data_IF_492513546550
#
_entry.id   IF_492513546550
#
_cell.length_a   1.000
_cell.length_b   1.000
_cell.length_c   1.000
_cell.angle_alpha   90.00
_cell.angle_beta   90.00
_cell.angle_gamma   90.00
#
_symmetry.space_group_name_H-M   'P 1'
#
loop_
_entity.id
_entity.type
_entity.pdbx_description
1 polymer ?
2 non-polymer ?
3 non-polymer ?
4 non-polymer ?
5 water ?
#
# COMPACT_ATOMS: atom_id res chain seq x y z
N UNK A 5 -13.58 -11.41 3.05
CA UNK A 5 -13.13 -11.21 1.68
C UNK A 5 -11.75 -10.57 1.64
N UNK A 6 -11.16 -10.46 0.46
CA UNK A 6 -9.90 -9.77 0.29
C UNK A 6 -10.13 -8.49 -0.53
N UNK A 7 -9.35 -7.45 -0.22
CA UNK A 7 -9.45 -6.25 -1.02
C UNK A 7 -8.96 -6.53 -2.43
N UNK A 8 -9.26 -5.61 -3.35
CA UNK A 8 -8.85 -5.80 -4.74
C UNK A 8 -7.34 -5.65 -4.89
N UNK A 9 -6.73 -4.85 -4.03
CA UNK A 9 -5.30 -4.55 -4.09
C UNK A 9 -4.68 -4.95 -2.76
N UNK A 10 -3.35 -5.06 -2.75
CA UNK A 10 -2.65 -5.42 -1.52
C UNK A 10 -1.31 -4.69 -1.46
N UNK A 11 -0.96 -4.22 -0.27
CA UNK A 11 0.33 -3.61 -0.03
C UNK A 11 1.35 -4.71 0.25
N UNK A 12 2.43 -4.73 -0.52
CA UNK A 12 3.58 -5.59 -0.24
C UNK A 12 4.69 -4.67 0.26
N UNK A 13 5.07 -4.85 1.52
CA UNK A 13 6.12 -4.03 2.13
C UNK A 13 7.44 -4.78 2.03
N UNK A 14 8.36 -4.25 1.22
CA UNK A 14 9.65 -4.87 0.96
C UNK A 14 9.69 -5.01 -0.55
N UNK A 15 10.78 -4.54 -1.15
CA UNK A 15 10.90 -4.52 -2.60
C UNK A 15 12.09 -5.33 -3.09
N UNK A 16 12.60 -6.24 -2.28
CA UNK A 16 13.72 -7.07 -2.68
C UNK A 16 13.16 -8.40 -3.18
N UNK A 17 14.06 -9.40 -3.31
CA UNK A 17 13.65 -10.66 -3.90
C UNK A 17 12.46 -11.28 -3.21
N UNK A 18 12.45 -11.28 -1.88
CA UNK A 18 11.33 -11.84 -1.13
C UNK A 18 10.02 -11.16 -1.51
N UNK A 19 10.05 -9.86 -1.78
CA UNK A 19 8.83 -9.14 -2.12
C UNK A 19 8.29 -9.54 -3.48
N UNK A 20 9.18 -9.75 -4.46
CA UNK A 20 8.76 -10.17 -5.78
C UNK A 20 8.07 -11.52 -5.73
N UNK A 21 8.60 -12.40 -4.89
CA UNK A 21 8.01 -13.71 -4.66
C UNK A 21 6.63 -13.59 -3.98
N UNK A 22 6.51 -12.71 -2.97
CA UNK A 22 5.21 -12.48 -2.37
C UNK A 22 4.22 -11.89 -3.36
N UNK A 23 4.69 -11.07 -4.29
CA UNK A 23 3.82 -10.56 -5.35
C UNK A 23 3.24 -11.70 -6.16
N UNK A 24 4.05 -12.71 -6.47
CA UNK A 24 3.56 -13.86 -7.23
C UNK A 24 2.48 -14.61 -6.45
N UNK A 25 2.68 -14.83 -5.15
CA UNK A 25 1.71 -15.57 -4.35
C UNK A 25 0.41 -14.79 -4.22
N UNK A 26 0.50 -13.48 -3.96
CA UNK A 26 -0.68 -12.64 -3.86
C UNK A 26 -1.52 -12.68 -5.15
N UNK A 27 -0.85 -12.59 -6.31
CA UNK A 27 -1.55 -12.69 -7.58
C UNK A 27 -2.16 -14.07 -7.76
N UNK A 28 -1.43 -15.12 -7.40
CA UNK A 28 -1.99 -16.46 -7.48
C UNK A 28 -3.28 -16.57 -6.69
N UNK A 29 -3.36 -15.87 -5.55
CA UNK A 29 -4.60 -15.81 -4.79
C UNK A 29 -5.68 -15.02 -5.48
N UNK A 30 -5.32 -14.18 -6.46
CA UNK A 30 -6.30 -13.42 -7.22
C UNK A 30 -6.32 -11.93 -6.95
N UNK A 31 -5.48 -11.41 -6.05
CA UNK A 31 -5.29 -9.96 -5.97
C UNK A 31 -4.96 -9.44 -7.35
N UNK A 32 -5.62 -8.35 -7.74
CA UNK A 32 -5.40 -7.83 -9.09
C UNK A 32 -4.13 -7.02 -9.18
N UNK A 33 -3.66 -6.44 -8.07
CA UNK A 33 -2.49 -5.59 -8.14
C UNK A 33 -1.77 -5.52 -6.80
N UNK A 34 -0.44 -5.50 -6.88
CA UNK A 34 0.43 -5.34 -5.72
C UNK A 34 1.04 -3.95 -5.74
N UNK A 35 0.83 -3.20 -4.67
CA UNK A 35 1.44 -1.89 -4.49
C UNK A 35 2.61 -2.06 -3.52
N UNK A 36 3.82 -1.99 -4.05
CA UNK A 36 5.00 -2.13 -3.21
C UNK A 36 5.24 -0.86 -2.40
N UNK A 37 5.50 -1.03 -1.12
CA UNK A 37 5.94 0.07 -0.28
C UNK A 37 7.43 -0.07 -0.04
N UNK A 38 8.14 1.06 -0.11
CA UNK A 38 9.58 1.06 -0.43
C UNK A 38 10.38 0.17 0.52
N UNK A 39 10.10 0.25 1.82
CA UNK A 39 10.84 -0.43 2.88
C UNK A 39 12.15 0.29 3.13
N UNK A 40 12.76 0.83 2.08
CA UNK A 40 13.95 1.66 2.22
C UNK A 40 13.59 3.10 2.57
N UNK A 43 6.91 3.24 -2.90
CA UNK A 43 6.48 4.45 -2.21
C UNK A 43 6.52 4.24 -0.70
N UNK A 44 6.31 5.32 0.07
CA UNK A 44 6.54 5.32 1.50
C UNK A 44 5.25 5.08 2.29
N UNK A 45 5.43 4.61 3.52
CA UNK A 45 4.31 4.20 4.36
C UNK A 45 3.97 5.26 5.41
N UNK A 46 2.66 5.47 5.58
CA UNK A 46 2.09 6.22 6.69
C UNK A 46 0.65 5.74 6.84
N UNK A 47 0.11 5.87 8.06
CA UNK A 47 -1.16 5.22 8.38
C UNK A 47 -2.33 5.68 7.52
N UNK A 48 -2.19 6.77 6.74
CA UNK A 48 -3.36 7.40 6.10
C UNK A 48 -3.76 6.76 4.78
N UNK A 49 -2.92 5.89 4.20
CA UNK A 49 -3.16 5.18 2.93
C UNK A 49 -4.51 4.45 2.93
N UNK A 50 -5.14 4.26 1.77
CA UNK A 50 -6.39 3.48 1.74
C UNK A 50 -6.18 2.11 2.32
N UNK A 51 -7.13 1.68 3.15
CA UNK A 51 -6.96 0.48 3.95
C UNK A 51 -7.08 -0.80 3.11
N UNK A 52 -6.16 -0.99 2.17
CA UNK A 52 -6.05 -2.25 1.47
C UNK A 52 -5.45 -3.31 2.40
N UNK A 53 -5.59 -4.58 2.01
CA UNK A 53 -4.89 -5.65 2.69
C UNK A 53 -3.38 -5.44 2.63
N UNK A 54 -2.67 -6.03 3.59
CA UNK A 54 -1.27 -5.69 3.83
C UNK A 54 -0.45 -6.95 4.05
N UNK A 55 0.81 -6.92 3.60
CA UNK A 55 1.72 -8.03 3.86
C UNK A 55 3.14 -7.52 4.01
N UNK A 56 3.88 -8.09 4.95
CA UNK A 56 5.25 -7.69 5.21
C UNK A 56 6.17 -8.70 4.53
N UNK A 57 6.75 -8.30 3.40
CA UNK A 57 7.61 -9.18 2.61
C UNK A 57 9.08 -8.93 2.93
N UNK A 58 9.42 -9.16 4.20
CA UNK A 58 10.78 -9.00 4.70
C UNK A 58 11.20 -10.34 5.30
N UNK A 59 12.32 -10.89 4.83
CA UNK A 59 12.73 -12.21 5.26
C UNK A 59 13.21 -12.28 6.69
N UNK A 60 13.96 -11.27 7.14
CA UNK A 60 14.55 -11.30 8.48
C UNK A 60 13.47 -11.30 9.55
N UNK A 61 13.57 -12.26 10.48
CA UNK A 61 12.48 -12.49 11.42
C UNK A 61 12.32 -11.31 12.37
N UNK A 62 13.43 -10.77 12.88
CA UNK A 62 13.35 -9.68 13.85
C UNK A 62 12.76 -8.43 13.22
N UNK A 63 13.23 -8.07 12.03
CA UNK A 63 12.75 -6.88 11.35
C UNK A 63 11.31 -7.05 10.89
N UNK A 64 10.98 -8.20 10.29
CA UNK A 64 9.60 -8.46 9.94
C UNK A 64 8.67 -8.28 11.15
N UNK A 65 9.11 -8.72 12.32
CA UNK A 65 8.29 -8.60 13.54
C UNK A 65 8.10 -7.14 13.96
N UNK A 66 9.16 -6.34 13.94
CA UNK A 66 9.03 -4.95 14.36
C UNK A 66 8.11 -4.17 13.43
N UNK A 67 8.18 -4.45 12.13
CA UNK A 67 7.23 -3.86 11.19
C UNK A 67 5.82 -4.34 11.48
N UNK A 68 5.65 -5.66 11.58
CA UNK A 68 4.35 -6.24 11.92
C UNK A 68 3.75 -5.55 13.14
N UNK A 69 4.55 -5.36 14.19
CA UNK A 69 4.08 -4.63 15.35
C UNK A 69 3.61 -3.23 14.97
N UNK A 70 4.40 -2.52 14.15
CA UNK A 70 4.04 -1.18 13.70
C UNK A 70 2.74 -1.21 12.92
N UNK A 71 2.74 -1.89 11.78
CA UNK A 71 1.64 -1.86 10.83
C UNK A 71 0.31 -2.21 11.50
N UNK A 72 0.31 -3.20 12.40
CA UNK A 72 -0.92 -3.56 13.10
C UNK A 72 -1.43 -2.38 13.92
N UNK A 73 -0.56 -1.78 14.74
CA UNK A 73 -0.94 -0.64 15.55
C UNK A 73 -1.45 0.52 14.70
N UNK A 74 -1.00 0.63 13.46
CA UNK A 74 -1.54 1.63 12.54
C UNK A 74 -2.86 1.18 11.91
N UNK A 75 -3.32 -0.03 12.20
CA UNK A 75 -4.67 -0.44 11.87
C UNK A 75 -4.88 -1.13 10.54
N UNK A 76 -3.83 -1.67 9.92
CA UNK A 76 -3.99 -2.42 8.69
C UNK A 76 -4.19 -3.91 8.99
N UNK A 77 -4.98 -4.57 8.16
CA UNK A 77 -5.11 -6.02 8.24
C UNK A 77 -3.92 -6.65 7.52
N UNK A 78 -3.02 -7.26 8.27
CA UNK A 78 -1.90 -7.99 7.69
C UNK A 78 -2.41 -9.38 7.38
N UNK A 79 -2.70 -9.65 6.10
CA UNK A 79 -3.29 -10.92 5.68
C UNK A 79 -2.23 -12.02 5.58
N UNK A 80 -2.69 -13.24 5.32
CA UNK A 80 -1.83 -14.35 4.93
C UNK A 80 -1.78 -14.44 3.42
N UNK A 81 -0.60 -14.72 2.88
CA UNK A 81 -0.44 -15.00 1.47
C UNK A 81 -0.17 -16.50 1.33
N UNK A 82 -1.15 -17.22 0.81
CA UNK A 82 -1.10 -18.68 0.73
C UNK A 82 -1.24 -19.07 -0.73
N UNK A 83 -0.22 -19.71 -1.28
CA UNK A 83 -0.30 -20.15 -2.67
C UNK A 83 -1.32 -21.28 -2.80
N UNK A 84 -2.00 -21.32 -3.95
CA UNK A 84 -3.05 -22.31 -4.14
C UNK A 84 -2.51 -23.74 -4.12
N UNK A 85 -1.25 -23.93 -4.52
CA UNK A 85 -0.68 -25.27 -4.57
C UNK A 85 -0.22 -25.78 -3.20
N UNK A 86 -0.30 -24.95 -2.17
CA UNK A 86 -0.06 -25.44 -0.82
C UNK A 86 -1.19 -26.37 -0.40
N UNK A 87 -0.84 -27.50 0.21
CA UNK A 87 -1.83 -28.48 0.67
C UNK A 87 -1.87 -28.45 2.19
N UNK A 88 -3.01 -28.08 2.74
CA UNK A 88 -3.13 -27.79 4.16
C UNK A 88 -4.28 -28.62 4.74
N UNK A 89 -3.96 -29.53 5.65
CA UNK A 89 -4.95 -30.40 6.25
C UNK A 89 -6.11 -29.60 6.80
N UNK A 90 -7.35 -30.11 6.70
CA UNK A 90 -8.46 -29.39 7.32
C UNK A 90 -8.32 -29.21 8.82
N UNK A 91 -7.62 -30.12 9.53
CA UNK A 91 -7.41 -29.98 10.96
C UNK A 91 -6.14 -29.21 11.32
N UNK A 92 -5.36 -28.77 10.35
CA UNK A 92 -4.25 -27.87 10.64
C UNK A 92 -4.80 -26.47 10.92
N UNK A 93 -4.11 -25.74 11.79
CA UNK A 93 -4.50 -24.38 12.13
C UNK A 93 -3.42 -23.41 11.66
N UNK A 94 -3.83 -22.46 10.81
CA UNK A 94 -2.98 -21.38 10.35
C UNK A 94 -3.63 -20.10 10.82
N UNK A 95 -2.94 -19.35 11.69
CA UNK A 95 -3.51 -18.14 12.27
C UNK A 95 -3.96 -17.18 11.19
N UNK A 96 -5.23 -16.79 11.22
CA UNK A 96 -5.82 -15.99 10.15
C UNK A 96 -5.39 -14.53 10.27
N UNK A 97 -5.28 -13.88 9.11
CA UNK A 97 -4.89 -12.48 9.04
C UNK A 97 -3.69 -12.17 9.93
N UNK A 98 -2.67 -13.03 9.84
CA UNK A 98 -1.54 -13.02 10.77
C UNK A 98 -0.20 -12.96 10.05
N UNK A 99 -0.15 -12.37 8.85
CA UNK A 99 1.12 -12.12 8.20
C UNK A 99 1.89 -13.35 7.76
N UNK A 100 1.22 -14.48 7.57
CA UNK A 100 1.88 -15.74 7.29
C UNK A 100 2.02 -15.91 5.79
N UNK A 101 3.22 -16.28 5.32
CA UNK A 101 3.44 -16.62 3.92
C UNK A 101 3.60 -18.12 3.76
N UNK A 102 2.81 -18.71 2.86
CA UNK A 102 2.94 -20.14 2.52
C UNK A 102 3.19 -20.25 1.01
N UNK A 103 4.36 -20.75 0.64
CA UNK A 103 4.83 -20.71 -0.74
C UNK A 103 4.30 -21.91 -1.53
N UNK A 104 4.61 -22.01 -2.84
CA UNK A 104 4.18 -23.16 -3.64
C UNK A 104 4.61 -24.50 -3.07
N UNK A 105 3.73 -25.49 -3.22
CA UNK A 105 4.01 -26.90 -2.92
C UNK A 105 4.44 -27.12 -1.48
N UNK A 106 4.05 -26.21 -0.58
CA UNK A 106 4.19 -26.50 0.84
C UNK A 106 3.10 -27.48 1.22
N UNK A 107 3.42 -28.36 2.18
CA UNK A 107 2.46 -29.30 2.74
C UNK A 107 2.43 -29.12 4.25
N UNK A 108 1.24 -28.94 4.81
CA UNK A 108 1.03 -28.86 6.24
C UNK A 108 -0.01 -29.91 6.59
N UNK A 109 0.37 -30.87 7.45
CA UNK A 109 -0.47 -32.04 7.69
C UNK A 109 -1.21 -31.95 9.02
N UNK A 110 -1.93 -33.02 9.32
CA UNK A 110 -3.02 -33.01 10.30
C UNK A 110 -2.59 -32.39 11.62
N UNK A 111 -3.41 -31.46 12.11
CA UNK A 111 -3.30 -30.83 13.44
C UNK A 111 -1.99 -30.08 13.65
N UNK A 112 -1.26 -29.72 12.58
CA UNK A 112 -0.14 -28.81 12.75
C UNK A 112 -0.64 -27.41 13.03
N UNK A 113 0.19 -26.61 13.69
CA UNK A 113 -0.17 -25.23 14.03
C UNK A 113 0.90 -24.29 13.50
N UNK A 114 0.49 -23.28 12.73
CA UNK A 114 1.38 -22.24 12.23
C UNK A 114 1.00 -20.92 12.89
N UNK A 115 1.91 -20.36 13.70
CA UNK A 115 1.65 -19.10 14.38
C UNK A 115 1.94 -17.89 13.48
N UNK A 116 1.62 -16.71 14.00
CA UNK A 116 1.68 -15.49 13.21
C UNK A 116 3.10 -15.21 12.73
N UNK A 117 3.19 -14.56 11.59
CA UNK A 117 4.44 -14.07 11.07
C UNK A 117 5.37 -15.12 10.49
N UNK A 118 4.97 -16.39 10.49
CA UNK A 118 5.84 -17.45 9.99
C UNK A 118 6.01 -17.33 8.49
N UNK A 119 7.19 -17.69 7.99
CA UNK A 119 7.38 -17.92 6.56
C UNK A 119 7.58 -19.42 6.36
N UNK A 120 6.74 -20.03 5.52
CA UNK A 120 6.96 -21.40 5.08
C UNK A 120 7.35 -21.34 3.60
N UNK A 121 8.65 -21.49 3.32
CA UNK A 121 9.13 -21.18 1.99
C UNK A 121 8.93 -22.38 1.05
N UNK A 122 9.37 -22.23 -0.21
CA UNK A 122 9.02 -23.14 -1.28
C UNK A 122 9.31 -24.60 -0.96
N UNK A 123 8.31 -25.46 -1.17
CA UNK A 123 8.43 -26.92 -1.05
C UNK A 123 8.80 -27.37 0.37
N UNK A 124 8.66 -26.52 1.38
CA UNK A 124 8.88 -26.99 2.74
C UNK A 124 7.73 -27.89 3.19
N UNK A 125 7.96 -28.66 4.25
CA UNK A 125 6.98 -29.62 4.74
C UNK A 125 6.85 -29.51 6.25
N UNK A 126 5.62 -29.31 6.74
CA UNK A 126 5.30 -29.30 8.16
C UNK A 126 4.42 -30.50 8.44
N UNK A 127 4.98 -31.53 9.07
CA UNK A 127 4.24 -32.76 9.24
C UNK A 127 3.19 -32.62 10.32
N UNK A 128 2.46 -33.71 10.55
CA UNK A 128 1.34 -33.70 11.47
C UNK A 128 1.79 -33.30 12.86
N UNK A 129 0.95 -32.51 13.54
CA UNK A 129 1.04 -32.17 14.96
C UNK A 129 2.16 -31.21 15.29
N UNK A 130 2.96 -30.76 14.31
CA UNK A 130 4.00 -29.77 14.58
C UNK A 130 3.43 -28.47 15.13
N UNK A 131 4.29 -27.67 15.77
CA UNK A 131 3.96 -26.29 16.11
C UNK A 131 5.11 -25.43 15.65
N UNK A 132 4.83 -24.48 14.77
CA UNK A 132 5.85 -23.58 14.24
C UNK A 132 5.65 -22.23 14.90
N UNK A 133 6.59 -21.83 15.75
CA UNK A 133 6.40 -20.65 16.58
C UNK A 133 6.49 -19.36 15.80
N UNK A 134 5.85 -18.31 16.35
CA UNK A 134 5.61 -17.09 15.60
C UNK A 134 6.90 -16.49 15.06
N UNK A 135 6.80 -15.93 13.87
CA UNK A 135 7.89 -15.25 13.16
C UNK A 135 9.06 -16.17 12.87
N UNK A 136 8.80 -17.47 12.82
CA UNK A 136 9.80 -18.39 12.32
C UNK A 136 9.87 -18.34 10.79
N UNK A 137 10.97 -18.82 10.26
CA UNK A 137 11.20 -18.87 8.82
C UNK A 137 11.70 -20.26 8.50
N UNK A 138 10.85 -21.08 7.90
CA UNK A 138 11.16 -22.44 7.48
C UNK A 138 11.54 -22.35 6.01
N UNK A 139 12.84 -22.48 5.71
CA UNK A 139 13.33 -22.07 4.42
C UNK A 139 12.99 -23.12 3.35
N UNK A 140 13.44 -22.83 2.12
CA UNK A 140 13.23 -23.63 0.92
C UNK A 140 13.54 -25.10 1.16
N UNK A 141 12.56 -25.99 0.97
CA UNK A 141 12.81 -27.41 1.10
C UNK A 141 13.02 -27.92 2.52
N UNK A 142 12.94 -27.06 3.54
CA UNK A 142 13.15 -27.53 4.90
C UNK A 142 11.91 -28.28 5.39
N UNK A 143 12.15 -29.32 6.21
CA UNK A 143 11.11 -30.30 6.55
C UNK A 143 11.12 -30.62 8.04
N UNK A 144 9.96 -30.50 8.67
CA UNK A 144 9.77 -30.90 10.06
C UNK A 144 8.98 -32.21 10.12
N UNK A 145 9.59 -33.24 10.69
CA UNK A 145 8.85 -34.48 10.91
C UNK A 145 7.75 -34.27 11.94
N UNK A 146 6.96 -35.30 12.21
CA UNK A 146 5.75 -35.11 13.00
C UNK A 146 6.05 -34.75 14.44
N UNK A 147 5.22 -33.88 15.01
CA UNK A 147 5.26 -33.50 16.43
C UNK A 147 6.52 -32.71 16.80
N UNK A 148 6.99 -31.90 15.89
CA UNK A 148 8.16 -31.07 16.13
C UNK A 148 7.69 -29.72 16.65
N UNK A 149 8.41 -29.16 17.62
CA UNK A 149 8.10 -27.83 18.14
C UNK A 149 9.21 -26.89 17.71
N UNK A 150 8.88 -25.94 16.85
CA UNK A 150 9.82 -24.90 16.44
C UNK A 150 9.49 -23.64 17.23
N UNK A 151 10.48 -23.13 17.97
CA UNK A 151 10.24 -21.97 18.81
C UNK A 151 10.07 -20.71 18.01
N UNK A 152 9.71 -19.63 18.71
CA UNK A 152 9.61 -18.31 18.11
C UNK A 152 10.92 -17.87 17.48
N UNK A 153 10.82 -17.12 16.39
CA UNK A 153 11.97 -16.50 15.72
C UNK A 153 13.04 -17.52 15.34
N UNK A 154 12.66 -18.75 15.05
CA UNK A 154 13.67 -19.70 14.61
C UNK A 154 13.87 -19.58 13.09
N UNK A 155 15.02 -20.05 12.63
CA UNK A 155 15.32 -20.06 11.21
C UNK A 155 15.82 -21.44 10.84
N UNK A 156 15.08 -22.15 9.98
CA UNK A 156 15.50 -23.46 9.49
C UNK A 156 15.99 -23.30 8.06
N UNK A 157 17.27 -23.58 7.83
CA UNK A 157 17.89 -23.26 6.57
C UNK A 157 17.45 -24.18 5.44
N UNK A 158 17.78 -23.76 4.22
CA UNK A 158 17.39 -24.49 3.01
C UNK A 158 17.77 -25.95 3.13
N UNK A 159 16.80 -26.83 2.83
CA UNK A 159 16.99 -28.27 2.79
C UNK A 159 17.37 -28.87 4.15
N UNK A 160 17.17 -28.13 5.24
CA UNK A 160 17.40 -28.74 6.56
C UNK A 160 16.20 -29.60 6.94
N UNK A 161 16.36 -30.36 8.02
CA UNK A 161 15.24 -31.14 8.51
C UNK A 161 15.38 -31.38 10.01
N UNK A 162 14.26 -31.72 10.63
CA UNK A 162 14.19 -31.99 12.07
C UNK A 162 13.48 -33.33 12.26
N UNK A 163 14.15 -34.25 12.95
CA UNK A 163 13.56 -35.55 13.26
C UNK A 163 12.30 -35.39 14.13
N UNK A 164 11.45 -36.42 14.19
CA UNK A 164 10.16 -36.26 14.86
C UNK A 164 10.30 -36.18 16.36
N UNK A 165 9.34 -35.52 16.99
CA UNK A 165 9.20 -35.38 18.44
C UNK A 165 10.29 -34.53 19.05
N UNK A 166 11.05 -33.78 18.24
CA UNK A 166 12.08 -32.87 18.72
C UNK A 166 11.52 -31.48 18.94
N UNK A 167 12.22 -30.70 19.77
CA UNK A 167 11.90 -29.31 20.06
C UNK A 167 13.15 -28.47 19.88
N UNK A 168 12.99 -27.29 19.27
CA UNK A 168 14.08 -26.36 19.00
C UNK A 168 13.77 -25.05 19.71
N UNK A 169 14.72 -24.58 20.52
CA UNK A 169 14.50 -23.43 21.39
C UNK A 169 14.33 -22.13 20.60
N UNK A 170 13.52 -21.22 21.15
CA UNK A 170 13.32 -19.88 20.58
C UNK A 170 14.66 -19.28 20.17
N UNK A 171 14.64 -18.58 19.04
CA UNK A 171 15.79 -17.82 18.54
C UNK A 171 16.97 -18.71 18.16
N UNK A 172 16.71 -19.94 17.73
CA UNK A 172 17.77 -20.83 17.25
C UNK A 172 17.83 -20.79 15.73
N UNK A 173 18.99 -21.17 15.20
CA UNK A 173 19.18 -21.30 13.76
C UNK A 173 19.67 -22.72 13.45
N UNK A 174 18.98 -23.37 12.51
CA UNK A 174 19.38 -24.69 12.01
C UNK A 174 20.00 -24.49 10.64
N UNK A 175 21.25 -24.89 10.48
CA UNK A 175 21.96 -24.54 9.26
C UNK A 175 21.37 -25.20 8.03
N UNK A 176 21.61 -24.56 6.88
CA UNK A 176 21.28 -25.15 5.59
C UNK A 176 21.83 -26.55 5.50
N UNK A 177 20.99 -27.50 5.07
CA UNK A 177 21.41 -28.88 4.97
C UNK A 177 21.48 -29.64 6.27
N UNK A 178 21.43 -28.98 7.43
CA UNK A 178 21.62 -29.67 8.71
C UNK A 178 20.45 -30.61 9.01
N UNK A 179 20.78 -31.71 9.71
CA UNK A 179 19.81 -32.70 10.16
C UNK A 179 19.81 -32.71 11.69
N UNK A 180 18.77 -32.15 12.29
CA UNK A 180 18.67 -32.11 13.75
C UNK A 180 18.08 -33.41 14.28
N UNK A 181 18.82 -34.11 15.15
CA UNK A 181 18.40 -35.41 15.64
C UNK A 181 18.16 -35.45 17.15
N UNK A 182 18.47 -34.40 17.89
CA UNK A 182 18.25 -34.36 19.34
C UNK A 182 17.55 -33.05 19.72
N UNK A 183 16.90 -33.05 20.88
CA UNK A 183 16.30 -31.81 21.40
C UNK A 183 17.38 -30.75 21.63
N UNK A 184 16.97 -29.48 21.55
CA UNK A 184 17.85 -28.35 21.87
C UNK A 184 17.06 -27.34 22.70
N UNK A 185 17.20 -27.42 24.03
CA UNK A 185 16.40 -26.58 24.93
C UNK A 185 16.97 -25.17 25.09
N UNK A 186 18.24 -24.96 24.77
CA UNK A 186 18.83 -23.63 24.81
C UNK A 186 19.20 -23.20 23.40
N UNK A 187 19.10 -21.88 23.15
CA UNK A 187 19.24 -21.37 21.80
C UNK A 187 20.65 -21.61 21.27
N UNK A 188 20.76 -21.65 19.94
CA UNK A 188 22.05 -21.87 19.33
C UNK A 188 21.97 -21.86 17.83
N UNK A 189 23.10 -22.16 17.21
CA UNK A 189 23.24 -22.33 15.77
C UNK A 189 23.74 -23.75 15.54
N UNK A 190 22.95 -24.56 14.84
CA UNK A 190 23.20 -25.98 14.69
C UNK A 190 23.40 -26.35 13.22
N UNK A 191 24.51 -27.02 12.91
CA UNK A 191 24.90 -27.26 11.53
C UNK A 191 25.39 -28.70 11.37
N UNK A 192 25.18 -29.25 10.18
CA UNK A 192 25.73 -30.54 9.81
C UNK A 192 24.73 -31.67 9.95
N UNK A 193 25.21 -32.86 9.59
CA UNK A 193 24.42 -34.09 9.66
C UNK A 193 25.20 -35.12 10.48
N UNK A 194 24.90 -35.23 11.79
CA UNK A 194 23.84 -34.59 12.56
C UNK A 194 24.17 -33.16 12.90
N UNK A 195 23.16 -32.35 13.17
CA UNK A 195 23.41 -30.95 13.46
C UNK A 195 24.08 -30.82 14.82
N UNK A 196 25.10 -29.99 14.90
CA UNK A 196 25.85 -29.79 16.14
C UNK A 196 25.96 -28.30 16.43
N UNK A 197 26.03 -27.98 17.72
CA UNK A 197 26.14 -26.59 18.14
C UNK A 197 27.43 -25.98 17.60
N UNK A 198 27.30 -24.81 16.99
CA UNK A 198 28.38 -24.15 16.26
C UNK A 198 28.74 -22.82 16.91
N UNK B 5 -22.08 17.71 -21.12
CA UNK B 5 -22.90 16.54 -21.46
C UNK B 5 -22.89 15.52 -20.32
N UNK B 6 -23.20 15.97 -19.11
CA UNK B 6 -23.06 15.14 -17.92
C UNK B 6 -24.24 14.18 -17.76
N UNK B 7 -23.93 12.96 -17.31
CA UNK B 7 -24.96 11.96 -17.06
C UNK B 7 -25.64 12.25 -15.73
N UNK B 8 -26.77 11.59 -15.49
CA UNK B 8 -27.53 11.87 -14.27
C UNK B 8 -26.88 11.24 -13.05
N UNK B 9 -26.21 10.11 -13.24
CA UNK B 9 -25.56 9.39 -12.16
C UNK B 9 -24.05 9.42 -12.36
N UNK B 10 -23.31 9.34 -11.25
CA UNK B 10 -21.85 9.36 -11.29
C UNK B 10 -21.33 8.29 -10.33
N UNK B 11 -20.31 7.56 -10.78
CA UNK B 11 -19.60 6.64 -9.93
C UNK B 11 -18.60 7.41 -9.08
N UNK B 12 -18.63 7.19 -7.77
CA UNK B 12 -17.61 7.75 -6.87
C UNK B 12 -16.73 6.59 -6.46
N UNK B 13 -15.56 6.46 -7.08
CA UNK B 13 -14.61 5.41 -6.75
C UNK B 13 -13.86 5.80 -5.48
N UNK B 14 -14.16 5.14 -4.37
CA UNK B 14 -13.52 5.47 -3.12
C UNK B 14 -14.54 6.08 -2.18
N UNK B 15 -14.89 5.37 -1.11
CA UNK B 15 -16.00 5.76 -0.27
C UNK B 15 -15.57 6.36 1.06
N UNK B 16 -14.28 6.71 1.20
CA UNK B 16 -13.80 7.25 2.46
C UNK B 16 -14.36 8.65 2.70
N UNK B 17 -13.78 9.37 3.65
CA UNK B 17 -14.17 10.76 3.84
C UNK B 17 -13.98 11.58 2.59
N UNK B 18 -12.88 11.33 1.86
CA UNK B 18 -12.65 12.03 0.60
C UNK B 18 -13.74 11.72 -0.41
N UNK B 19 -14.26 10.48 -0.40
CA UNK B 19 -15.40 10.18 -1.24
C UNK B 19 -16.64 10.94 -0.84
N UNK B 20 -16.85 11.13 0.47
CA UNK B 20 -18.01 11.86 0.95
C UNK B 20 -18.02 13.28 0.41
N UNK B 21 -16.83 13.88 0.34
CA UNK B 21 -16.68 15.28 0.01
C UNK B 21 -16.86 15.45 -1.49
N UNK B 22 -16.46 14.43 -2.28
CA UNK B 22 -16.70 14.44 -3.72
C UNK B 22 -18.18 14.28 -4.03
N UNK B 23 -18.92 13.55 -3.20
CA UNK B 23 -20.36 13.43 -3.40
C UNK B 23 -21.04 14.78 -3.29
N UNK B 24 -20.75 15.51 -2.21
CA UNK B 24 -21.31 16.85 -2.03
C UNK B 24 -21.01 17.72 -3.25
N UNK B 25 -19.77 17.67 -3.76
CA UNK B 25 -19.43 18.42 -4.96
C UNK B 25 -20.22 17.91 -6.16
N UNK B 26 -20.39 16.59 -6.27
CA UNK B 26 -21.18 16.05 -7.37
C UNK B 26 -22.65 16.49 -7.27
N UNK B 27 -23.23 16.42 -6.07
CA UNK B 27 -24.61 16.86 -5.92
C UNK B 27 -24.73 18.36 -6.14
N UNK B 28 -23.73 19.14 -5.70
CA UNK B 28 -23.75 20.57 -5.99
C UNK B 28 -23.62 20.85 -7.47
N UNK B 29 -22.92 19.98 -8.22
CA UNK B 29 -22.78 20.19 -9.65
C UNK B 29 -24.08 19.95 -10.41
N UNK B 30 -24.97 19.13 -9.88
CA UNK B 30 -26.19 18.80 -10.58
C UNK B 30 -26.44 17.31 -10.72
N UNK B 31 -25.45 16.47 -10.40
CA UNK B 31 -25.64 15.03 -10.49
C UNK B 31 -26.78 14.60 -9.59
N UNK B 32 -27.70 13.82 -10.15
CA UNK B 32 -28.89 13.45 -9.40
C UNK B 32 -28.58 12.40 -8.34
N UNK B 33 -27.60 11.54 -8.58
CA UNK B 33 -27.34 10.41 -7.71
C UNK B 33 -25.89 9.97 -7.88
N UNK B 34 -25.27 9.56 -6.78
CA UNK B 34 -23.92 9.05 -6.82
C UNK B 34 -23.97 7.54 -6.64
N UNK B 35 -23.04 6.87 -7.30
CA UNK B 35 -22.88 5.42 -7.19
C UNK B 35 -21.51 5.17 -6.61
N UNK B 36 -21.44 4.78 -5.34
CA UNK B 36 -20.14 4.55 -4.72
C UNK B 36 -19.56 3.22 -5.16
N UNK B 37 -18.30 3.25 -5.60
CA UNK B 37 -17.53 2.05 -5.88
C UNK B 37 -16.49 1.96 -4.78
N UNK B 38 -16.79 1.19 -3.75
CA UNK B 38 -15.82 0.91 -2.70
C UNK B 38 -14.65 0.18 -3.34
N UNK B 39 -14.92 -1.04 -3.80
CA UNK B 39 -13.95 -1.90 -4.45
C UNK B 39 -12.65 -1.93 -3.67
N UNK B 40 -12.78 -2.01 -2.34
CA UNK B 40 -11.64 -2.34 -1.49
C UNK B 40 -11.35 -3.80 -1.76
N UNK B 43 -20.61 -0.93 -3.59
CA UNK B 43 -20.59 -1.62 -4.89
C UNK B 43 -19.16 -1.79 -5.39
N UNK B 44 -18.92 -2.87 -6.13
CA UNK B 44 -17.61 -3.17 -6.68
C UNK B 44 -17.55 -2.76 -8.15
N UNK B 45 -16.39 -2.25 -8.56
CA UNK B 45 -16.18 -1.88 -9.95
C UNK B 45 -15.99 -3.13 -10.81
N UNK B 46 -16.67 -3.17 -11.96
CA UNK B 46 -16.44 -4.18 -12.99
C UNK B 46 -16.46 -3.51 -14.36
N UNK B 47 -16.08 -4.27 -15.37
CA UNK B 47 -15.87 -3.78 -16.72
C UNK B 47 -17.15 -3.68 -17.55
N UNK B 48 -18.32 -4.07 -17.02
CA UNK B 48 -19.56 -3.95 -17.78
C UNK B 48 -20.61 -3.10 -17.06
N UNK B 49 -20.17 -2.20 -16.19
CA UNK B 49 -21.06 -1.17 -15.67
C UNK B 49 -21.45 -0.23 -16.80
N UNK B 50 -22.65 0.37 -16.73
CA UNK B 50 -22.96 1.43 -17.69
C UNK B 50 -21.89 2.50 -17.59
N UNK B 51 -21.57 3.14 -18.72
CA UNK B 51 -20.43 4.04 -18.73
C UNK B 51 -20.85 5.46 -18.35
N UNK B 52 -21.46 5.55 -17.18
CA UNK B 52 -21.77 6.82 -16.56
C UNK B 52 -20.49 7.61 -16.30
N UNK B 53 -20.65 8.90 -16.03
CA UNK B 53 -19.54 9.72 -15.55
C UNK B 53 -18.89 9.05 -14.36
N UNK B 54 -17.56 9.15 -14.30
CA UNK B 54 -16.74 8.48 -13.31
C UNK B 54 -15.97 9.54 -12.53
N UNK B 55 -15.68 9.27 -11.26
CA UNK B 55 -14.72 10.10 -10.56
C UNK B 55 -13.91 9.25 -9.61
N UNK B 56 -12.62 9.58 -9.50
CA UNK B 56 -11.70 8.84 -8.63
C UNK B 56 -11.47 9.68 -7.39
N UNK B 57 -12.12 9.27 -6.29
CA UNK B 57 -12.02 9.96 -5.01
C UNK B 57 -10.95 9.26 -4.17
N UNK B 58 -9.70 9.44 -4.58
CA UNK B 58 -8.56 8.82 -3.92
C UNK B 58 -7.58 9.95 -3.58
N UNK B 59 -7.48 10.29 -2.29
CA UNK B 59 -6.59 11.37 -1.89
C UNK B 59 -5.12 11.07 -2.13
N UNK B 60 -4.73 9.79 -2.12
CA UNK B 60 -3.34 9.44 -2.36
C UNK B 60 -3.02 9.60 -3.84
N UNK B 61 -1.99 10.40 -4.14
CA UNK B 61 -1.71 10.77 -5.52
C UNK B 61 -1.28 9.56 -6.34
N UNK B 62 -0.51 8.66 -5.73
CA UNK B 62 0.07 7.53 -6.46
C UNK B 62 -1.01 6.52 -6.82
N UNK B 63 -1.88 6.20 -5.86
CA UNK B 63 -2.95 5.26 -6.12
C UNK B 63 -4.00 5.87 -7.05
N UNK B 64 -4.25 7.19 -6.91
CA UNK B 64 -5.19 7.83 -7.82
C UNK B 64 -4.70 7.75 -9.26
N UNK B 65 -3.40 7.94 -9.49
CA UNK B 65 -2.86 7.86 -10.85
C UNK B 65 -3.01 6.45 -11.41
N UNK B 66 -2.69 5.43 -10.61
CA UNK B 66 -2.86 4.03 -11.04
C UNK B 66 -4.30 3.76 -11.42
N UNK B 67 -5.23 4.07 -10.53
CA UNK B 67 -6.66 3.82 -10.78
C UNK B 67 -7.14 4.62 -11.99
N UNK B 68 -6.57 5.81 -12.21
CA UNK B 68 -6.99 6.64 -13.33
C UNK B 68 -6.75 5.91 -14.65
N UNK B 69 -5.56 5.34 -14.82
CA UNK B 69 -5.25 4.71 -16.10
C UNK B 69 -6.11 3.47 -16.32
N UNK B 70 -6.32 2.67 -15.27
CA UNK B 70 -7.11 1.45 -15.42
C UNK B 70 -8.56 1.76 -15.77
N UNK B 71 -9.11 2.81 -15.17
CA UNK B 71 -10.45 3.27 -15.53
C UNK B 71 -10.44 3.90 -16.91
N UNK B 72 -9.41 4.71 -17.21
CA UNK B 72 -9.27 5.31 -18.54
C UNK B 72 -9.07 4.24 -19.62
N UNK B 73 -8.44 3.11 -19.26
CA UNK B 73 -8.38 1.97 -20.18
C UNK B 73 -9.77 1.42 -20.48
N UNK B 74 -10.55 1.15 -19.44
CA UNK B 74 -11.87 0.52 -19.54
C UNK B 74 -12.90 1.35 -20.28
N UNK B 75 -12.46 2.43 -20.93
CA UNK B 75 -13.36 3.25 -21.73
C UNK B 75 -14.22 4.24 -20.99
N UNK B 76 -14.07 4.37 -19.66
CA UNK B 76 -14.94 5.26 -18.91
C UNK B 76 -14.53 6.73 -19.09
N UNK B 77 -15.49 7.61 -18.82
CA UNK B 77 -15.24 9.06 -18.84
C UNK B 77 -15.03 9.53 -17.41
N UNK B 78 -13.87 10.13 -17.15
CA UNK B 78 -13.49 10.58 -15.82
C UNK B 78 -13.64 12.10 -15.83
N UNK B 79 -14.77 12.59 -15.31
CA UNK B 79 -15.10 14.01 -15.40
C UNK B 79 -14.35 14.79 -14.35
N UNK B 80 -14.38 16.12 -14.44
CA UNK B 80 -13.95 16.98 -13.35
C UNK B 80 -15.12 17.21 -12.42
N UNK B 81 -14.85 17.23 -11.12
CA UNK B 81 -15.83 17.66 -10.12
C UNK B 81 -15.44 19.05 -9.64
N UNK B 82 -16.22 20.06 -10.03
CA UNK B 82 -15.87 21.45 -9.78
C UNK B 82 -17.05 22.09 -9.07
N UNK B 83 -16.87 22.44 -7.80
CA UNK B 83 -17.93 23.07 -7.04
C UNK B 83 -18.29 24.41 -7.67
N UNK B 84 -19.56 24.79 -7.57
CA UNK B 84 -20.02 26.02 -8.23
C UNK B 84 -19.44 27.28 -7.59
N UNK B 85 -18.93 27.18 -6.37
CA UNK B 85 -18.33 28.31 -5.68
C UNK B 85 -16.86 28.50 -6.02
N UNK B 86 -16.27 27.57 -6.78
CA UNK B 86 -14.91 27.78 -7.26
C UNK B 86 -14.90 28.88 -8.31
N UNK B 87 -14.03 29.87 -8.14
CA UNK B 87 -13.94 30.99 -9.08
C UNK B 87 -12.74 30.77 -10.01
N UNK B 88 -13.03 30.59 -11.29
CA UNK B 88 -12.00 30.21 -12.26
C UNK B 88 -11.96 31.27 -13.35
N UNK B 89 -10.79 31.88 -13.52
CA UNK B 89 -10.62 32.93 -14.52
C UNK B 89 -10.93 32.42 -15.91
N UNK B 90 -11.58 33.23 -16.74
CA UNK B 90 -11.89 32.78 -18.10
C UNK B 90 -10.66 32.55 -18.96
N UNK B 91 -9.48 33.02 -18.55
CA UNK B 91 -8.24 32.71 -19.25
C UNK B 91 -7.45 31.59 -18.59
N UNK B 92 -7.93 31.07 -17.46
CA UNK B 92 -7.33 29.88 -16.89
C UNK B 92 -7.64 28.66 -17.75
N UNK B 93 -6.81 27.63 -17.62
CA UNK B 93 -6.96 26.40 -18.38
C UNK B 93 -7.12 25.25 -17.39
N UNK B 94 -8.31 24.67 -17.32
CA UNK B 94 -8.56 23.45 -16.57
C UNK B 94 -8.72 22.33 -17.61
N UNK B 95 -7.88 21.30 -17.53
CA UNK B 95 -7.96 20.22 -18.51
C UNK B 95 -9.31 19.53 -18.44
N UNK B 96 -9.97 19.39 -19.58
CA UNK B 96 -11.31 18.83 -19.59
C UNK B 96 -11.27 17.33 -19.34
N UNK B 97 -12.31 16.83 -18.67
CA UNK B 97 -12.50 15.41 -18.44
C UNK B 97 -11.19 14.74 -18.03
N UNK B 98 -10.66 15.21 -16.90
CA UNK B 98 -9.36 14.78 -16.39
C UNK B 98 -9.43 14.37 -14.92
N UNK B 99 -10.61 14.12 -14.39
CA UNK B 99 -10.72 13.70 -13.00
C UNK B 99 -10.16 14.69 -12.01
N UNK B 100 -10.25 15.96 -12.30
CA UNK B 100 -9.76 17.00 -11.42
C UNK B 100 -10.84 17.30 -10.37
N UNK B 101 -10.42 17.48 -9.12
CA UNK B 101 -11.33 17.88 -8.07
C UNK B 101 -11.07 19.33 -7.69
N UNK B 102 -12.11 20.16 -7.72
CA UNK B 102 -11.98 21.58 -7.32
C UNK B 102 -13.04 21.88 -6.25
N UNK B 103 -12.59 21.97 -5.00
CA UNK B 103 -13.43 22.04 -3.83
C UNK B 103 -14.05 23.44 -3.69
N UNK B 104 -14.94 23.63 -2.71
CA UNK B 104 -15.54 24.96 -2.49
C UNK B 104 -14.52 26.07 -2.30
N UNK B 105 -14.86 27.24 -2.84
CA UNK B 105 -14.18 28.52 -2.60
C UNK B 105 -12.73 28.52 -3.07
N UNK B 106 -12.36 27.58 -3.93
CA UNK B 106 -11.07 27.64 -4.60
C UNK B 106 -11.09 28.82 -5.57
N UNK B 107 -9.97 29.52 -5.68
CA UNK B 107 -9.79 30.57 -6.67
C UNK B 107 -8.64 30.17 -7.58
N UNK B 108 -8.87 30.30 -8.90
CA UNK B 108 -7.86 30.03 -9.93
C UNK B 108 -7.82 31.28 -10.79
N UNK B 109 -6.73 32.04 -10.73
CA UNK B 109 -6.68 33.32 -11.43
C UNK B 109 -6.10 33.16 -12.85
N UNK B 110 -5.94 34.31 -13.51
CA UNK B 110 -5.74 34.36 -14.95
C UNK B 110 -4.57 33.51 -15.42
N UNK B 111 -4.79 32.79 -16.51
CA UNK B 111 -3.79 32.03 -17.27
C UNK B 111 -3.17 30.89 -16.48
N UNK B 112 -3.62 30.64 -15.26
CA UNK B 112 -3.16 29.45 -14.54
C UNK B 112 -3.59 28.18 -15.27
N UNK B 113 -2.85 27.09 -15.08
CA UNK B 113 -3.13 25.83 -15.74
C UNK B 113 -3.18 24.68 -14.75
N UNK B 114 -4.24 23.87 -14.81
CA UNK B 114 -4.41 22.70 -13.95
C UNK B 114 -4.35 21.45 -14.83
N UNK B 115 -3.49 20.50 -14.46
CA UNK B 115 -3.34 19.25 -15.21
C UNK B 115 -4.20 18.14 -14.62
N UNK B 116 -4.20 17.00 -15.31
CA UNK B 116 -5.14 15.94 -14.99
C UNK B 116 -4.97 15.40 -13.57
N UNK B 117 -6.07 14.92 -13.00
CA UNK B 117 -6.05 14.22 -11.73
C UNK B 117 -5.73 15.07 -10.53
N UNK B 118 -5.56 16.38 -10.70
CA UNK B 118 -5.18 17.27 -9.60
C UNK B 118 -6.33 17.40 -8.61
N UNK B 119 -5.98 17.54 -7.32
CA UNK B 119 -6.92 17.95 -6.29
C UNK B 119 -6.63 19.40 -5.92
N UNK B 120 -7.63 20.27 -6.01
CA UNK B 120 -7.56 21.58 -5.37
C UNK B 120 -8.56 21.54 -4.21
N UNK B 121 -8.04 21.46 -2.98
CA UNK B 121 -8.92 21.19 -1.86
C UNK B 121 -9.52 22.50 -1.34
N UNK B 122 -10.43 22.37 -0.36
CA UNK B 122 -11.25 23.45 0.16
C UNK B 122 -10.48 24.74 0.37
N UNK B 123 -10.92 25.79 -0.32
CA UNK B 123 -10.41 27.16 -0.17
C UNK B 123 -8.92 27.30 -0.46
N UNK B 124 -8.37 26.47 -1.34
CA UNK B 124 -7.01 26.74 -1.81
C UNK B 124 -7.05 27.84 -2.86
N UNK B 125 -5.88 28.42 -3.15
CA UNK B 125 -5.78 29.48 -4.15
C UNK B 125 -4.64 29.16 -5.09
N UNK B 126 -4.89 29.26 -6.40
CA UNK B 126 -3.88 29.08 -7.44
C UNK B 126 -3.78 30.40 -8.21
N UNK B 127 -2.69 31.14 -8.01
CA UNK B 127 -2.62 32.47 -8.58
C UNK B 127 -2.35 32.44 -10.09
N UNK B 128 -2.44 33.62 -10.68
CA UNK B 128 -2.26 33.81 -12.11
C UNK B 128 -0.97 33.17 -12.60
N UNK B 129 -1.07 32.48 -13.75
CA UNK B 129 0.07 31.96 -14.49
C UNK B 129 0.75 30.79 -13.80
N UNK B 130 0.05 30.10 -12.92
CA UNK B 130 0.59 28.88 -12.34
C UNK B 130 0.39 27.69 -13.26
N UNK B 131 1.20 26.67 -13.04
CA UNK B 131 1.01 25.34 -13.63
C UNK B 131 1.02 24.36 -12.48
N UNK B 132 -0.07 23.61 -12.31
CA UNK B 132 -0.16 22.62 -11.24
C UNK B 132 -0.09 21.25 -11.90
N UNK B 133 1.03 20.57 -11.69
CA UNK B 133 1.30 19.35 -12.43
C UNK B 133 0.34 18.23 -12.12
N UNK B 134 0.24 17.28 -13.04
CA UNK B 134 -0.76 16.22 -12.98
C UNK B 134 -0.67 15.44 -11.69
N UNK B 135 -1.84 15.05 -11.18
CA UNK B 135 -1.99 14.22 -9.97
C UNK B 135 -1.33 14.84 -8.74
N UNK B 136 -1.18 16.17 -8.74
CA UNK B 136 -0.77 16.86 -7.53
C UNK B 136 -1.95 16.99 -6.58
N UNK B 137 -1.66 17.34 -5.32
CA UNK B 137 -2.72 17.61 -4.34
C UNK B 137 -2.38 18.93 -3.65
N UNK B 138 -3.18 19.96 -3.94
CA UNK B 138 -3.11 21.22 -3.22
C UNK B 138 -4.11 21.10 -2.07
N UNK B 139 -3.60 20.96 -0.84
CA UNK B 139 -4.46 20.60 0.27
C UNK B 139 -5.26 21.81 0.75
N UNK B 140 -6.05 21.63 1.81
CA UNK B 140 -6.95 22.65 2.35
C UNK B 140 -6.24 23.96 2.63
N UNK B 141 -6.73 25.06 2.05
CA UNK B 141 -6.19 26.36 2.36
C UNK B 141 -4.77 26.63 1.88
N UNK B 142 -4.19 25.76 1.07
CA UNK B 142 -2.85 26.00 0.57
C UNK B 142 -2.91 26.98 -0.60
N UNK B 143 -1.88 27.82 -0.73
CA UNK B 143 -1.98 28.90 -1.71
C UNK B 143 -0.65 29.10 -2.44
N UNK B 144 -0.70 29.11 -3.76
CA UNK B 144 0.46 29.39 -4.60
C UNK B 144 0.36 30.80 -5.16
N UNK B 145 1.40 31.60 -4.95
CA UNK B 145 1.45 32.95 -5.50
C UNK B 145 1.69 32.89 -7.01
N UNK B 146 1.87 34.06 -7.61
CA UNK B 146 1.84 34.13 -9.07
C UNK B 146 2.99 33.38 -9.71
N UNK B 147 2.70 32.77 -10.86
CA UNK B 147 3.73 32.20 -11.74
C UNK B 147 4.53 31.13 -10.99
N UNK B 148 3.82 30.27 -10.29
CA UNK B 148 4.41 29.15 -9.55
C UNK B 148 4.20 27.88 -10.35
N UNK B 149 5.22 27.03 -10.40
CA UNK B 149 5.16 25.77 -11.14
C UNK B 149 5.29 24.63 -10.13
N UNK B 150 4.22 23.88 -9.95
CA UNK B 150 4.22 22.73 -9.06
C UNK B 150 4.38 21.47 -9.91
N UNK B 151 5.41 20.68 -9.60
CA UNK B 151 5.71 19.49 -10.37
C UNK B 151 4.63 18.42 -10.30
N UNK B 152 4.82 17.33 -11.05
CA UNK B 152 3.86 16.23 -11.04
C UNK B 152 3.82 15.54 -9.69
N UNK B 153 2.61 15.14 -9.29
CA UNK B 153 2.37 14.27 -8.14
C UNK B 153 2.73 14.91 -6.81
N UNK B 154 2.92 16.22 -6.75
CA UNK B 154 3.36 16.85 -5.51
C UNK B 154 2.21 16.91 -4.49
N UNK B 155 2.58 17.25 -3.27
CA UNK B 155 1.63 17.38 -2.18
C UNK B 155 1.91 18.70 -1.47
N UNK B 156 0.97 19.65 -1.57
CA UNK B 156 1.06 20.91 -0.84
C UNK B 156 0.14 20.80 0.36
N UNK B 157 0.73 20.69 1.54
CA UNK B 157 -0.03 20.42 2.75
C UNK B 157 -0.92 21.57 3.18
N UNK B 158 -1.79 21.27 4.15
CA UNK B 158 -2.80 22.22 4.62
C UNK B 158 -2.14 23.54 5.00
N UNK B 159 -2.71 24.64 4.50
CA UNK B 159 -2.32 26.00 4.84
C UNK B 159 -0.85 26.29 4.56
N UNK B 160 -0.26 25.59 3.61
CA UNK B 160 1.09 25.90 3.13
C UNK B 160 1.02 26.95 2.04
N UNK B 161 2.17 27.52 1.69
CA UNK B 161 2.17 28.49 0.61
C UNK B 161 3.50 28.51 -0.12
N UNK B 162 3.47 29.10 -1.32
CA UNK B 162 4.63 29.18 -2.21
C UNK B 162 4.74 30.61 -2.70
N UNK B 163 5.92 31.21 -2.54
CA UNK B 163 6.16 32.57 -2.98
C UNK B 163 6.17 32.64 -4.51
N UNK B 164 6.02 33.85 -5.07
CA UNK B 164 5.93 33.97 -6.54
C UNK B 164 7.16 33.39 -7.23
N UNK B 165 6.93 32.86 -8.43
CA UNK B 165 7.93 32.57 -9.45
C UNK B 165 8.77 31.33 -9.16
N UNK B 166 8.38 30.49 -8.20
CA UNK B 166 9.17 29.35 -7.77
C UNK B 166 8.70 28.05 -8.42
N UNK B 167 9.58 27.04 -8.37
CA UNK B 167 9.31 25.71 -8.91
C UNK B 167 9.56 24.65 -7.84
N UNK B 168 8.65 23.68 -7.76
CA UNK B 168 8.77 22.54 -6.87
C UNK B 168 8.92 21.28 -7.70
N UNK B 169 10.03 20.56 -7.50
CA UNK B 169 10.31 19.37 -8.30
C UNK B 169 9.22 18.33 -8.16
N UNK B 170 9.03 17.53 -9.21
CA UNK B 170 8.12 16.38 -9.22
C UNK B 170 8.21 15.57 -7.94
N UNK B 171 7.09 15.01 -7.49
CA UNK B 171 7.02 14.06 -6.38
C UNK B 171 7.36 14.67 -5.03
N UNK B 172 7.34 16.00 -4.90
CA UNK B 172 7.75 16.64 -3.65
C UNK B 172 6.57 16.78 -2.68
N UNK B 173 6.90 17.15 -1.45
CA UNK B 173 5.92 17.39 -0.39
C UNK B 173 6.26 18.72 0.25
N UNK B 174 5.25 19.56 0.42
CA UNK B 174 5.37 20.76 1.22
C UNK B 174 4.49 20.54 2.44
N UNK B 175 5.09 20.51 3.63
CA UNK B 175 4.35 20.16 4.81
C UNK B 175 3.23 21.14 5.11
N UNK B 176 2.35 20.72 6.04
CA UNK B 176 1.37 21.62 6.59
C UNK B 176 2.02 22.88 7.12
N UNK B 177 1.44 24.04 6.81
CA UNK B 177 1.92 25.29 7.33
C UNK B 177 3.25 25.77 6.80
N UNK B 178 3.85 25.07 5.84
CA UNK B 178 5.18 25.42 5.36
C UNK B 178 5.10 26.54 4.33
N UNK B 179 6.18 27.32 4.26
CA UNK B 179 6.31 28.43 3.31
C UNK B 179 7.52 28.16 2.43
N UNK B 180 7.30 27.94 1.14
CA UNK B 180 8.41 27.72 0.23
C UNK B 180 8.93 29.05 -0.29
N UNK B 181 10.20 29.33 -0.01
CA UNK B 181 10.81 30.58 -0.43
C UNK B 181 11.93 30.38 -1.45
N UNK B 182 12.36 29.14 -1.70
CA UNK B 182 13.41 28.84 -2.65
C UNK B 182 12.90 27.82 -3.67
N UNK B 183 13.35 27.93 -4.92
CA UNK B 183 13.11 26.87 -5.90
C UNK B 183 13.69 25.56 -5.38
N UNK B 184 13.07 24.44 -5.76
CA UNK B 184 13.58 23.12 -5.36
C UNK B 184 13.69 22.23 -6.59
N UNK B 185 14.94 21.95 -7.00
CA UNK B 185 15.21 21.10 -8.15
C UNK B 185 15.25 19.62 -7.80
N UNK B 186 15.53 19.29 -6.55
CA UNK B 186 15.57 17.91 -6.08
C UNK B 186 14.40 17.66 -5.14
N UNK B 187 13.64 16.60 -5.40
CA UNK B 187 12.45 16.35 -4.61
C UNK B 187 12.81 16.10 -3.15
N UNK B 188 11.78 16.17 -2.31
CA UNK B 188 11.97 16.05 -0.89
C UNK B 188 10.74 16.57 -0.18
N UNK B 189 10.84 16.54 1.15
CA UNK B 189 9.78 16.97 2.05
C UNK B 189 10.27 18.24 2.72
N UNK B 190 9.58 19.36 2.47
CA UNK B 190 10.03 20.67 2.92
C UNK B 190 9.05 21.20 3.96
N UNK B 191 9.57 21.48 5.15
CA UNK B 191 8.73 21.81 6.30
C UNK B 191 9.24 23.09 6.93
N UNK B 192 8.33 23.79 7.60
CA UNK B 192 8.70 24.95 8.41
C UNK B 192 8.44 26.26 7.70
N UNK B 193 8.68 27.34 8.46
CA UNK B 193 8.65 28.69 7.96
C UNK B 193 10.04 29.30 8.20
N UNK B 194 10.86 29.44 7.14
CA UNK B 194 10.63 29.02 5.77
C UNK B 194 10.89 27.53 5.60
N UNK B 195 10.54 27.00 4.42
CA UNK B 195 10.49 25.55 4.22
C UNK B 195 11.90 25.00 3.99
N UNK B 196 12.30 24.06 4.85
CA UNK B 196 13.60 23.41 4.76
C UNK B 196 13.42 21.90 4.63
N UNK B 197 14.27 21.28 3.82
CA UNK B 197 14.25 19.84 3.59
C UNK B 197 14.34 19.08 4.91
N UNK B 198 13.55 18.01 5.03
CA UNK B 198 13.62 17.11 6.19
C UNK B 198 14.94 16.33 6.17
X LIG C 1 21.08 -19.19 4.65
X LIG C 1 20.14 -20.12 4.29
X LIG C 1 18.88 -20.01 3.50
X LIG C 1 21.93 -21.14 5.71
X LIG C 1 22.14 -19.77 5.49
X LIG C 1 23.39 -19.35 6.15
X LIG C 1 25.05 -17.61 6.67
X LIG C 1 23.83 -21.46 6.92
X LIG C 1 18.43 -19.09 2.82
X LIG C 1 24.20 -20.18 6.85
X LIG C 1 22.71 -21.98 6.39
X LIG C 1 23.83 -18.09 6.05
X LIG C 1 21.04 -17.75 4.23
X LIG C 1 18.31 -21.21 3.58
X LIG C 1 20.47 -21.71 4.93
X LIG C 1 24.68 -22.48 7.61
X LIG C 1 26.03 -22.83 6.82
X LIG C 1 26.79 -24.03 7.37
X LIG C 1 27.92 -23.85 8.16
X LIG C 1 28.64 -24.94 8.63
X LIG C 1 28.24 -26.21 8.31
X LIG C 1 27.12 -26.41 7.51
X LIG C 1 26.40 -25.32 7.06
X LIG D 1 30.85 -19.32 6.97
X LIG D 1 30.16 -20.34 7.66
X LIG D 1 30.12 -17.99 7.13
X LIG D 1 29.34 -17.75 5.96
X LIG D 1 29.24 -18.05 8.37
X LIG D 1 28.31 -16.99 8.43
X LIG E 1 16.50 -18.70 0.98
X LIG E 1 17.53 -18.79 1.98
X LIG E 1 16.33 -17.38 0.16
X LIG E 1 17.06 -17.36 -1.02
X LIG E 1 14.92 -17.04 -0.32
X LIG E 1 14.83 -15.65 -0.63
X LIG F 1 5.18 -18.45 -8.81
X LIG F 1 5.77 -19.80 -9.16
X LIG F 1 3.44 -18.36 -9.33
X LIG F 1 5.04 -18.45 -7.00
X LIG G 1 -0.73 15.79 5.73
X LIG G 1 -1.21 16.98 5.25
X LIG G 1 -2.50 17.32 4.62
X LIG G 1 1.10 17.21 6.16
X LIG G 1 0.62 15.90 6.26
X LIG G 1 1.59 15.03 6.87
X LIG G 1 2.24 12.79 7.68
X LIG G 1 3.08 16.74 7.14
X LIG G 1 -3.40 16.51 4.48
X LIG G 1 2.80 15.44 7.30
X LIG G 1 2.29 17.64 6.57
X LIG G 1 1.32 13.73 7.07
X LIG G 1 -1.51 14.50 5.71
X LIG G 1 -2.60 18.56 4.22
X LIG G 1 -0.05 18.27 5.42
X LIG G 1 4.35 17.29 7.70
X LIG G 1 4.42 17.28 9.27
X LIG G 1 5.34 18.34 9.84
X LIG G 1 6.40 17.98 10.65
X LIG G 1 7.27 18.95 11.12
X LIG G 1 7.08 20.28 10.80
X LIG G 1 6.01 20.64 10.01
X LIG G 1 5.14 19.68 9.54
X LIG H 1 5.98 13.08 10.12
X LIG H 1 6.56 12.40 9.01
X LIG H 1 6.16 12.35 11.46
X LIG H 1 6.76 11.07 11.34
X LIG H 1 6.97 13.25 12.41
X LIG H 1 8.03 13.88 11.70
X LIG I 1 -10.45 35.27 -11.63
X LIG I 1 -10.63 34.18 -10.60
X LIG I 1 -11.95 35.51 -12.60
X LIG I 1 -10.26 36.84 -10.73
#
# INVERSE_FOLDING_TARGET
GSAMARTEKIYIYGASGHGLVCEDVAKNMGYKECIFLDDFKGMKFESTLPKYDFFIAIGNNEIRKKIYQKISENGFKIVNLIHKSALISPSAIVEENAGILIMPYVVINAKAKIEKGVILNTSSVIEHECVIGEFSHVSVGAKCAGNVKIGKNCFLGINSCVLPNLSLADDSILGGGATLVKNQDEKGVFVGVPAKRM
GSAMARTEKIYIYGASGHGLVCEDVAKNMGYKECIFLDDFKGMKFESTLPKYDFFIAIGNNEIRKKIYQKISENGFKIVNLIHKSALISPSAIVEENAGILIMPYVVINAKAKIEKGVILNTSSVIEHECVIGEFSHVSVGAKCAGNVKIGKNCFLGINSCVLPNLSLADDSILGGGATLVKNQDEKGVFVGVPAKRM
753 C1 C2 C3 C4 C5 C6 C7 C8 O1 N1 N2 N C O S C9 C10 C11 C16 C15 C14 C13 C12
GOL C1 O1 C2 O2 C3 O3
GOL C1 O1 C2 O2 C3 O3
DMS S O C1 C2
753 C1 C2 C3 C4 C5 C6 C7 C8 O1 N1 N2 N C O S C9 C10 C11 C16 C15 C14 C13 C12
GOL C1 O1 C2 O2 C3 O3
DMS S O C1 C2
#
